data_IF_895133151848
#
_entry.id   IF_895133151848
#
_cell.length_a   1.000
_cell.length_b   1.000
_cell.length_c   1.000
_cell.angle_alpha   90.00
_cell.angle_beta   90.00
_cell.angle_gamma   90.00
#
_symmetry.space_group_name_H-M   'P 1'
#
loop_
_entity.id
_entity.type
_entity.pdbx_description
1 polymer ?
#
# COMPACT_ATOMS: atom_id res chain seq x y z
N UNK A 1 -0.66 -15.99 10.76
CA UNK A 1 -0.79 -14.31 9.82
C UNK A 1 -0.38 -14.44 8.72
N UNK A 2 0.17 -13.61 7.79
CA UNK A 2 0.78 -13.28 6.44
C UNK A 2 2.01 -13.52 6.59
N UNK A 3 2.93 -15.01 6.43
CA UNK A 3 4.07 -15.25 6.56
C UNK A 3 4.71 -14.43 5.93
N UNK A 4 4.48 -14.13 4.56
CA UNK A 4 5.65 -13.63 3.45
C UNK A 4 4.99 -11.91 3.45
N UNK A 5 4.75 -11.23 4.04
CA UNK A 5 4.04 -10.03 4.20
C UNK A 5 4.39 -8.92 5.76
N UNK A 6 4.42 -7.69 5.67
CA UNK A 6 4.76 -7.22 6.81
C UNK A 6 5.68 -6.82 6.69
N UNK A 7 7.11 -6.78 6.32
CA UNK A 7 8.34 -6.66 6.82
C UNK A 7 9.47 -6.34 5.71
N UNK A 8 9.78 -5.38 5.14
CA UNK A 8 10.72 -5.28 4.66
C UNK A 8 12.08 -6.39 4.54
N UNK A 9 11.96 -7.94 3.73
CA UNK A 9 13.05 -8.38 3.85
C UNK A 9 13.24 -9.72 2.30
N UNK A 10 14.69 -9.85 2.20
CA UNK A 10 14.24 -10.58 0.72
C UNK A 10 13.37 -11.91 0.83
N UNK A 11 13.17 -12.28 0.07
CA UNK A 11 11.70 -13.33 -0.19
C UNK A 11 10.34 -12.87 0.24
N UNK A 12 10.36 -11.28 0.76
CA UNK A 12 8.62 -11.10 1.08
C UNK A 12 8.01 -10.42 -0.14
N UNK A 13 6.75 -10.27 -0.17
CA UNK A 13 5.99 -9.72 -1.16
C UNK A 13 6.58 -8.38 -0.81
N UNK A 14 6.69 -7.31 -2.38
CA UNK A 14 6.99 -5.91 -2.75
C UNK A 14 5.98 -5.70 -2.23
N UNK A 15 5.09 -5.42 -0.99
CA UNK A 15 4.27 -4.31 -0.74
C UNK A 15 4.32 -3.49 0.30
N UNK A 16 4.63 -2.29 -0.56
CA UNK A 16 5.38 -1.22 0.03
C UNK A 16 4.79 0.25 -0.23
N UNK A 17 5.30 0.97 0.87
CA UNK A 17 4.60 2.53 0.92
C UNK A 17 5.81 3.79 1.04
N UNK A 18 6.20 4.48 0.40
CA UNK A 18 6.36 5.58 0.23
C UNK A 18 5.78 6.68 0.82
N UNK A 19 6.38 7.16 1.41
CA UNK A 19 5.56 8.36 2.31
C UNK A 19 6.55 9.49 2.94
N UNK A 20 6.46 10.75 2.88
CA UNK A 20 6.88 11.98 3.84
C UNK A 20 6.61 11.67 4.67
N UNK A 21 7.50 11.47 5.66
CA UNK A 21 7.18 11.41 7.48
C UNK A 21 7.01 12.81 7.99
N UNK A 22 7.48 13.64 7.37
CA UNK A 22 6.56 14.98 7.82
C UNK A 22 5.01 15.90 7.17
N UNK A 23 4.53 15.26 6.89
CA UNK A 23 3.27 15.55 5.58
C UNK A 23 2.52 14.58 5.56
N UNK A 24 2.47 13.32 5.93
CA UNK A 24 1.78 11.83 5.67
C UNK A 24 0.68 12.18 6.68
N UNK A 25 -0.75 12.45 6.73
CA UNK A 25 -1.96 12.80 7.00
C UNK A 25 -2.99 12.17 6.41
N UNK A 26 -4.04 11.64 7.44
CA UNK A 26 -5.47 11.49 6.93
C UNK A 26 -6.42 12.92 7.12
N UNK A 27 -6.66 13.37 5.90
CA UNK A 27 -7.39 14.32 5.32
C UNK A 27 -8.66 14.51 5.74
N UNK A 28 -9.34 12.75 5.75
CA UNK A 28 -10.95 13.02 5.87
C UNK A 28 -11.62 13.41 7.03
N UNK A 29 -12.65 14.06 7.20
CA UNK A 29 -12.89 14.39 8.78
C UNK A 29 -14.83 13.78 8.44
N UNK A 30 -15.44 13.93 9.84
CA UNK A 30 -17.09 13.30 9.57
C UNK A 30 -17.96 14.04 8.58
N UNK A 31 -17.25 15.59 8.61
CA UNK A 31 -18.39 16.06 7.57
C UNK A 31 -18.24 15.71 6.14
N UNK A 32 -16.86 15.64 5.84
CA UNK A 32 -16.41 15.03 4.71
C UNK A 32 -15.05 14.14 4.46
N UNK A 33 -15.69 12.54 4.68
CA UNK A 33 -15.37 11.25 4.71
C UNK A 33 -14.20 10.78 3.46
N UNK A 34 -14.38 11.06 2.29
CA UNK A 34 -13.81 10.65 0.92
C UNK A 34 -12.87 11.56 0.05
N UNK A 35 -11.82 12.20 1.26
CA UNK A 35 -10.48 12.53 1.23
C UNK A 35 -9.39 11.94 0.71
N UNK A 36 -8.75 12.32 -0.19
CA UNK A 36 -7.40 11.22 -0.13
C UNK A 36 -6.15 11.98 0.91
N UNK A 37 -5.44 10.83 1.19
CA UNK A 37 -4.47 10.95 2.48
C UNK A 37 -3.44 11.86 1.25
N UNK A 38 -2.48 12.78 2.16
CA UNK A 38 -1.53 13.74 2.14
C UNK A 38 -0.07 13.00 2.08
N UNK A 39 1.07 13.17 1.43
CA UNK A 39 2.61 13.01 1.97
C UNK A 39 2.71 11.25 1.51
N UNK A 40 1.76 10.45 0.88
CA UNK A 40 1.94 9.37 -0.11
C UNK A 40 2.38 9.15 -1.37
N UNK A 41 3.69 9.25 -1.78
CA UNK A 41 3.67 9.04 -3.23
C UNK A 41 3.98 8.38 -3.79
N UNK A 42 3.72 6.84 -3.10
CA UNK A 42 4.24 5.54 -3.91
C UNK A 42 3.85 4.40 -2.99
N UNK A 43 3.09 4.12 -3.64
CA UNK A 43 2.67 2.46 -3.47
C UNK A 43 3.00 0.82 -3.95
N UNK A 44 3.56 0.22 -3.75
CA UNK A 44 3.58 -0.73 -4.35
C UNK A 44 3.05 -2.21 -3.90
N UNK A 45 2.30 -2.72 -4.69
CA UNK A 45 1.92 -4.34 -4.46
C UNK A 45 1.94 -5.46 -5.23
N UNK A 46 2.63 -6.66 -4.53
CA UNK A 46 2.93 -7.44 -5.38
C UNK A 46 4.42 -7.14 -6.13
N UNK A 47 4.64 -6.30 -6.00
CA UNK A 47 6.08 -5.38 -6.68
C UNK A 47 5.57 -4.72 -7.86
N UNK A 48 4.50 -4.30 -8.24
CA UNK A 48 3.32 -3.21 -9.12
C UNK A 48 3.19 -1.81 -8.57
N UNK A 49 3.43 -0.44 -9.07
CA UNK A 49 3.28 0.79 -8.83
C UNK A 49 1.96 0.67 -8.85
N UNK A 50 0.88 0.51 -8.40
CA UNK A 50 -0.64 1.17 -7.78
C UNK A 50 -0.89 2.46 -7.30
N UNK A 51 0.21 3.35 -6.68
CA UNK A 51 0.29 4.63 -6.98
C UNK A 51 1.47 5.12 -7.11
N UNK A 52 1.31 6.00 -8.08
CA UNK A 52 2.78 6.65 -8.97
C UNK A 52 2.08 8.37 -8.59
N UNK A 53 3.54 8.98 -7.88
CA UNK A 53 3.41 10.25 -7.17
C UNK A 53 1.66 10.78 -7.28
N UNK A 54 1.17 10.24 -6.32
CA UNK A 54 0.26 10.60 -5.72
C UNK A 54 -1.13 9.79 -6.74
N UNK A 55 -0.80 9.61 -7.99
CA UNK A 55 -1.76 9.24 -9.14
C UNK A 55 -2.25 8.05 -8.69
N UNK A 56 -3.55 6.96 -9.04
CA UNK A 56 -3.62 5.32 -9.62
C UNK A 56 -3.48 5.28 -10.41
N UNK A 57 -2.65 4.49 -10.97
CA UNK A 57 -2.51 3.71 -12.03
C UNK A 57 -3.09 3.02 -12.86
N UNK A 58 -4.50 2.05 -12.03
CA UNK A 58 -5.09 1.39 -12.23
C UNK A 58 -4.72 0.13 -11.96
N UNK A 59 -3.59 -0.22 -12.02
CA UNK A 59 -3.23 -1.41 -12.14
C UNK A 59 -3.44 -2.09 -10.72
N UNK A 60 -4.50 -3.88 -10.94
CA UNK A 60 -4.90 -3.93 -9.57
C UNK A 60 -3.89 -5.64 -9.34
N UNK A 61 -2.91 -5.55 -9.16
CA UNK A 61 -2.24 -6.82 -8.74
C UNK A 61 -1.92 -7.12 -7.62
N UNK A 62 -3.33 -6.91 -7.04
CA UNK A 62 -3.66 -7.69 -5.72
C UNK A 62 -3.95 -8.79 -5.82
N UNK A 63 -3.99 -9.99 -4.67
CA UNK A 63 -4.49 -11.35 -4.83
C UNK A 63 -5.17 -11.67 -3.16
N UNK A 64 -5.95 -12.74 -3.35
CA UNK A 64 -6.79 -13.19 -2.35
C UNK A 64 -6.02 -13.89 -1.14
N UNK A 65 -5.78 -13.60 -0.06
CA UNK A 65 -4.93 -14.27 1.04
C UNK A 65 -5.92 -15.27 2.03
N UNK A 66 -5.11 -16.11 2.23
CA UNK A 66 -5.59 -17.33 2.82
C UNK A 66 -4.46 -17.06 4.15
N UNK A 67 -5.41 -17.60 5.24
CA UNK A 67 -4.13 -17.52 6.31
C UNK A 67 -3.57 -18.63 6.15
N UNK A 68 -2.56 -18.34 6.58
CA UNK A 68 -1.11 -19.21 7.46
C UNK A 68 -0.50 -19.51 5.99
N UNK A 69 -1.05 -19.11 4.61
CA UNK A 69 -0.27 -19.55 3.14
C UNK A 69 0.69 -18.46 2.99
N UNK A 70 1.81 -18.95 2.24
CA UNK A 70 2.70 -17.56 1.65
C UNK A 70 2.75 -17.89 -0.02
N UNK A 71 1.98 -18.55 -0.16
CA UNK A 71 2.49 -18.87 -1.92
C UNK A 71 0.80 -17.92 -2.50
N UNK A 72 0.30 -17.16 -1.89
CA UNK A 72 -0.94 -16.92 -2.41
C UNK A 72 -0.49 -15.33 -2.95
#
# INVERSE_FOLDING_TARGET
GLPDRGLLRDGFKADIVVFNADTVKATATKADPKQYPVGIDYVVVNGRVVIDDGENTGVLPGRALRRGRSNT
#
